data_IF_909190068439
#
_entry.id   IF_909190068439
#
_cell.length_a   1.000
_cell.length_b   1.000
_cell.length_c   1.000
_cell.angle_alpha   90.00
_cell.angle_beta   90.00
_cell.angle_gamma   90.00
#
_symmetry.space_group_name_H-M   'P 1'
#
loop_
_entity.id
_entity.type
_entity.pdbx_description
1 polymer ?
#
# COMPACT_ATOMS: atom_id res chain seq x y z
N UNK A 1 -40.78 -7.30 -18.52
CA UNK A 1 -39.49 -7.47 -18.28
C UNK A 1 -38.45 -6.26 -18.87
N UNK A 2 -37.99 -5.66 -18.12
CA UNK A 2 -37.29 -4.01 -18.70
C UNK A 2 -35.79 -4.97 -18.96
N UNK A 3 -35.19 -4.68 -20.09
CA UNK A 3 -34.16 -4.76 -21.02
C UNK A 3 -33.12 -4.17 -20.27
N UNK A 4 -32.13 -5.30 -19.55
CA UNK A 4 -31.07 -4.80 -18.86
C UNK A 4 -30.15 -4.30 -19.66
N UNK A 5 -29.75 -2.29 -19.75
CA UNK A 5 -29.18 -2.03 -21.38
C UNK A 5 -27.88 -2.31 -20.75
N UNK A 6 -27.47 -2.91 -21.91
CA UNK A 6 -26.07 -3.24 -22.04
C UNK A 6 -24.88 -1.97 -22.42
N UNK A 7 -25.61 -1.16 -22.86
CA UNK A 7 -24.85 0.02 -23.22
C UNK A 7 -24.19 1.11 -22.33
N UNK A 8 -24.58 1.02 -20.86
CA UNK A 8 -23.56 1.68 -20.02
C UNK A 8 -21.99 0.99 -19.77
N UNK A 9 -22.10 -0.45 -20.53
CA UNK A 9 -21.23 -1.32 -20.43
C UNK A 9 -20.23 -1.32 -21.20
N UNK A 10 -20.71 -1.09 -22.43
CA UNK A 10 -20.29 -0.78 -23.93
C UNK A 10 -19.68 0.92 -23.38
N UNK A 11 -20.42 1.58 -22.99
CA UNK A 11 -19.65 3.22 -22.78
C UNK A 11 -18.23 3.33 -21.97
N UNK A 12 -18.83 2.10 -20.89
CA UNK A 12 -17.71 2.40 -20.02
C UNK A 12 -15.88 0.94 -20.80
N UNK A 13 -16.68 0.23 -21.17
CA UNK A 13 -15.27 -0.67 -22.02
C UNK A 13 -14.89 0.43 -23.30
N UNK A 14 -15.32 1.19 -23.43
CA UNK A 14 -15.08 2.30 -24.56
C UNK A 14 -13.89 3.31 -24.53
N UNK A 15 -14.68 4.02 -23.21
CA UNK A 15 -13.70 4.77 -22.39
C UNK A 15 -12.52 4.13 -21.44
N UNK A 16 -12.69 3.11 -21.32
CA UNK A 16 -11.11 1.91 -21.01
C UNK A 16 -9.94 1.98 -22.39
N UNK A 17 -11.27 1.68 -23.72
CA UNK A 17 -9.85 1.20 -24.74
C UNK A 17 -9.24 2.89 -25.03
N UNK A 18 -10.02 4.04 -24.83
CA UNK A 18 -9.69 5.27 -25.18
C UNK A 18 -8.54 5.28 -23.71
N UNK A 19 -8.53 5.34 -23.06
CA UNK A 19 -7.55 5.60 -21.92
C UNK A 19 -6.35 4.89 -22.19
N UNK A 20 -6.72 3.28 -22.80
CA UNK A 20 -5.18 2.44 -23.07
C UNK A 20 -4.31 3.07 -24.16
N UNK A 21 -5.41 4.10 -25.22
CA UNK A 21 -4.65 4.55 -26.40
C UNK A 21 -4.03 5.74 -26.17
N UNK A 22 -4.39 6.62 -25.19
CA UNK A 22 -3.66 7.86 -24.18
C UNK A 22 -2.56 7.18 -23.34
N UNK A 23 -2.17 6.12 -23.00
CA UNK A 23 -1.58 5.66 -22.22
C UNK A 23 -0.70 5.27 -22.67
N UNK A 24 -0.81 4.15 -23.91
CA UNK A 24 0.14 3.60 -25.06
C UNK A 24 0.64 5.25 -25.71
N UNK A 25 0.01 5.93 -26.03
CA UNK A 25 0.69 7.13 -27.14
C UNK A 25 1.69 8.12 -26.14
N UNK A 26 1.78 7.73 -24.66
CA UNK A 26 2.26 8.50 -23.75
C UNK A 26 3.65 7.75 -23.55
N UNK A 27 3.21 6.58 -23.37
CA UNK A 27 4.89 5.47 -23.13
C UNK A 27 5.37 5.68 -24.28
N UNK A 28 5.16 5.89 -25.50
CA UNK A 28 5.82 5.73 -26.96
C UNK A 28 6.38 7.18 -27.25
N UNK A 29 5.86 7.87 -26.18
CA UNK A 29 6.01 9.46 -26.52
C UNK A 29 7.94 9.76 -25.25
N UNK A 30 7.27 8.75 -24.20
CA UNK A 30 8.77 8.34 -23.17
C UNK A 30 10.12 8.30 -24.03
N UNK A 31 9.56 6.33 -24.52
CA UNK A 31 10.13 6.01 -25.32
C UNK A 31 11.54 6.08 -26.14
N UNK A 32 10.61 7.16 -27.14
CA UNK A 32 11.72 8.25 -28.08
C UNK A 32 12.33 9.12 -27.05
N UNK A 33 11.68 9.67 -26.22
CA UNK A 33 12.76 10.76 -25.09
C UNK A 33 14.35 10.01 -24.69
N UNK A 34 13.66 8.77 -24.65
CA UNK A 34 14.63 7.79 -23.92
C UNK A 34 16.11 6.98 -24.95
N UNK A 35 14.82 7.31 -26.12
CA UNK A 35 15.59 6.20 -27.00
C UNK A 35 16.55 7.50 -28.00
N UNK A 36 15.89 8.48 -27.82
CA UNK A 36 16.95 9.58 -28.26
C UNK A 36 18.46 9.70 -27.52
N UNK A 37 18.25 9.90 -25.94
CA UNK A 37 19.04 9.71 -25.07
C UNK A 37 20.73 9.09 -25.93
N UNK A 38 21.31 9.38 -26.80
CA UNK A 38 22.49 8.72 -27.41
C UNK A 38 23.59 9.45 -25.75
N UNK A 39 24.08 8.17 -25.47
CA UNK A 39 24.97 8.98 -24.79
C UNK A 39 26.08 9.23 -25.11
N UNK A 40 26.86 10.36 -24.76
CA UNK A 40 27.85 11.36 -25.83
C UNK A 40 28.77 10.41 -25.90
N UNK A 41 29.80 9.89 -27.09
CA UNK A 41 30.73 8.56 -27.69
C UNK A 41 32.00 9.75 -26.86
N UNK A 42 32.30 10.69 -26.99
CA UNK A 42 33.59 11.43 -26.57
C UNK A 42 33.08 12.40 -25.46
N UNK A 43 33.64 11.81 -24.40
CA UNK A 43 34.27 12.82 -23.54
C UNK A 43 35.11 13.56 -23.76
N UNK A 44 35.30 15.12 -24.15
CA UNK A 44 36.60 15.36 -24.48
C UNK A 44 37.29 15.85 -22.83
N UNK A 45 38.39 14.82 -23.35
CA UNK A 45 39.12 15.68 -22.31
C UNK A 45 39.91 16.68 -21.90
N UNK A 46 39.11 17.91 -22.43
CA UNK A 46 39.47 19.07 -21.76
C UNK A 46 39.07 19.92 -20.66
N UNK A 47 37.83 19.58 -20.33
CA UNK A 47 36.95 19.53 -19.31
C UNK A 47 37.10 19.42 -17.89
N UNK A 48 38.26 18.59 -17.49
CA UNK A 48 37.97 17.74 -16.36
C UNK A 48 38.05 18.02 -14.85
N UNK A 49 38.96 19.71 -15.09
CA UNK A 49 39.59 20.51 -14.35
C UNK A 49 38.63 20.63 -12.96
N UNK A 50 37.75 21.61 -13.53
CA UNK A 50 36.34 22.66 -12.76
C UNK A 50 35.39 22.37 -12.81
N UNK A 51 34.30 20.93 -13.62
CA UNK A 51 32.54 21.16 -13.55
C UNK A 51 32.55 19.57 -12.68
N UNK A 52 33.98 18.83 -12.73
CA UNK A 52 33.26 17.68 -11.89
C UNK A 52 33.06 17.71 -10.47
N UNK A 53 33.73 18.59 -9.55
CA UNK A 53 32.86 18.92 -7.94
C UNK A 53 31.62 19.07 -8.12
N UNK A 54 30.59 20.11 -8.82
CA UNK A 54 29.59 20.24 -8.17
C UNK A 54 28.60 18.91 -9.39
N UNK A 55 29.15 17.76 -10.01
CA UNK A 55 28.30 17.10 -10.68
C UNK A 55 28.20 15.90 -9.17
N UNK A 56 29.42 15.45 -8.82
CA UNK A 56 29.76 14.51 -7.70
C UNK A 56 28.66 15.01 -6.36
N UNK A 57 28.70 15.94 -6.21
CA UNK A 57 27.78 17.10 -4.93
C UNK A 57 26.37 16.47 -4.82
N UNK A 58 26.53 16.42 -5.96
CA UNK A 58 24.59 16.41 -6.56
C UNK A 58 24.49 14.69 -6.58
N UNK A 59 25.08 13.77 -6.84
CA UNK A 59 24.89 12.74 -6.91
C UNK A 59 25.21 11.98 -5.75
N UNK A 60 26.11 12.11 -5.17
CA UNK A 60 26.38 12.24 -3.47
C UNK A 60 24.82 12.27 -2.70
N UNK A 61 24.54 14.10 -2.73
CA UNK A 61 23.25 13.72 -2.51
C UNK A 61 22.02 13.44 -2.58
N UNK A 62 21.85 12.85 -4.05
CA UNK A 62 20.98 12.29 -4.77
C UNK A 62 21.03 10.76 -3.85
N UNK A 63 22.38 10.26 -3.80
CA UNK A 63 22.65 8.71 -3.47
C UNK A 63 21.79 8.58 -2.08
N UNK A 64 22.52 9.90 -0.64
CA UNK A 64 22.12 9.25 0.36
C UNK A 64 20.59 10.21 0.40
N UNK A 65 20.09 11.35 -0.09
CA UNK A 65 18.52 11.21 0.16
C UNK A 65 17.55 10.27 -0.36
N UNK A 66 17.72 9.41 -1.66
CA UNK A 66 16.81 8.31 -1.93
C UNK A 66 17.70 6.85 -1.16
N UNK A 67 18.73 6.62 -1.21
CA UNK A 67 18.96 5.29 -0.37
C UNK A 67 19.77 5.62 0.56
N UNK A 68 19.90 6.54 1.34
CA UNK A 68 20.32 6.47 2.97
C UNK A 68 21.87 5.27 2.65
N UNK A 69 23.01 5.56 1.65
CA UNK A 69 24.06 4.88 1.35
C UNK A 69 24.84 4.51 2.41
N UNK A 70 25.20 5.94 2.94
CA UNK A 70 25.90 5.91 4.42
C UNK A 70 25.46 4.86 5.54
N UNK A 71 24.42 4.11 5.27
CA UNK A 71 23.72 3.24 6.24
C UNK A 71 24.39 1.84 6.24
N UNK A 72 24.32 1.46 4.78
CA UNK A 72 25.22 0.16 4.20
C UNK A 72 26.26 0.01 4.76
N UNK A 73 26.59 -1.34 5.24
CA UNK A 73 28.48 -1.43 5.59
C UNK A 73 28.65 -3.11 4.67
N UNK A 74 30.10 -2.61 4.11
CA UNK A 74 30.18 -3.54 3.14
C UNK A 74 31.49 -4.25 3.94
N UNK A 75 31.46 -5.72 3.45
CA UNK A 75 32.00 -6.61 3.57
C UNK A 75 33.62 -6.16 3.71
N UNK A 76 34.57 -6.23 4.95
CA UNK A 76 35.46 -6.07 5.31
C UNK A 76 36.98 -6.71 4.34
N UNK A 77 36.28 -7.65 3.74
CA UNK A 77 37.69 -8.10 1.95
C UNK A 77 36.91 -7.45 1.23
N UNK A 78 36.13 -6.76 1.18
CA UNK A 78 35.39 -5.79 0.18
C UNK A 78 37.06 -4.59 0.07
N UNK A 79 36.30 -4.10 1.11
CA UNK A 79 37.70 -2.90 1.66
C UNK A 79 38.83 -3.04 1.59
N UNK A 80 39.30 -4.39 2.08
CA UNK A 80 40.78 -4.80 1.54
C UNK A 80 41.13 -5.03 -0.14
N UNK A 81 40.17 -5.42 -0.74
CA UNK A 81 40.80 -5.32 -2.36
C UNK A 81 40.62 -4.21 -2.78
N UNK A 82 40.16 -2.98 -2.32
CA UNK A 82 40.34 -1.71 -3.12
C UNK A 82 41.61 -0.82 -2.37
N UNK A 83 42.31 -1.86 -1.57
CA UNK A 83 43.43 -0.62 -1.14
C UNK A 83 44.43 -0.32 -2.29
N UNK A 84 44.75 -1.43 -3.30
CA UNK A 84 45.21 -1.17 -4.44
C UNK A 84 44.77 -0.14 -5.38
N UNK A 85 44.19 0.84 -5.05
CA UNK A 85 43.22 1.24 -6.47
C UNK A 85 43.71 2.78 -6.07
N UNK A 86 44.80 3.65 -6.68
CA UNK A 86 45.41 4.67 -6.44
C UNK A 86 44.13 5.94 -6.82
N UNK A 87 43.25 5.90 -7.93
CA UNK A 87 42.30 6.68 -8.07
C UNK A 87 41.29 6.58 -7.13
N UNK A 88 41.34 7.46 -5.84
CA UNK A 88 40.08 7.64 -5.04
C UNK A 88 38.89 8.03 -5.41
N UNK A 89 38.65 8.56 -6.87
CA UNK A 89 37.29 8.67 -7.45
C UNK A 89 36.60 7.29 -7.99
N UNK A 90 37.54 6.50 -8.50
CA UNK A 90 37.15 5.13 -9.20
C UNK A 90 37.25 4.03 -7.76
N UNK A 91 37.24 4.56 -6.53
CA UNK A 91 37.54 3.78 -5.37
C UNK A 91 35.90 3.81 -4.84
N UNK A 92 35.78 5.27 -4.67
CA UNK A 92 34.25 6.07 -4.38
C UNK A 92 33.42 5.22 -5.08
N UNK A 93 33.24 5.44 -6.54
CA UNK A 93 32.35 4.44 -7.54
C UNK A 93 32.50 3.49 -7.01
N UNK A 94 33.32 2.64 -6.62
CA UNK A 94 33.31 1.00 -6.21
C UNK A 94 32.79 0.78 -5.28
N UNK A 95 32.60 1.45 -3.63
CA UNK A 95 31.95 1.51 -2.84
C UNK A 95 30.65 1.79 -3.01
N UNK A 96 30.30 2.68 -3.75
CA UNK A 96 28.64 2.88 -4.21
C UNK A 96 28.12 1.95 -5.03
N UNK A 97 28.43 1.75 -5.95
CA UNK A 97 28.23 0.82 -6.76
C UNK A 97 27.70 -0.75 -6.31
N UNK A 98 28.80 -1.07 -4.94
CA UNK A 98 28.67 -2.38 -4.40
C UNK A 98 27.62 -2.15 -3.30
N UNK A 99 27.21 -0.59 -2.30
CA UNK A 99 26.28 -0.96 -1.23
C UNK A 99 24.95 -0.54 -2.48
N UNK A 100 24.72 -0.09 -3.50
CA UNK A 100 23.77 -0.22 -4.26
C UNK A 100 23.24 -1.79 -4.82
N UNK A 101 23.83 -2.47 -5.14
CA UNK A 101 23.84 -3.40 -5.51
C UNK A 101 23.38 -4.41 -4.22
N UNK A 102 23.83 -4.25 -3.17
CA UNK A 102 23.90 -4.54 -1.85
C UNK A 102 22.43 -4.47 -1.27
N UNK A 103 22.06 -3.09 -1.53
CA UNK A 103 20.61 -2.67 -0.69
C UNK A 103 19.22 -2.99 -2.28
N UNK A 104 19.54 -3.31 -3.01
CA UNK A 104 18.80 -3.75 -4.48
C UNK A 104 19.02 -5.35 -4.14
N UNK A 105 19.69 -6.28 -3.34
CA UNK A 105 19.33 -7.34 -3.02
C UNK A 105 18.47 -7.55 -1.55
N UNK A 106 18.54 -6.56 -0.67
CA UNK A 106 17.61 -6.68 0.54
C UNK A 106 16.68 -6.43 0.27
N UNK A 107 16.49 -5.07 -0.62
CA UNK A 107 14.64 -4.66 -0.97
C UNK A 107 14.10 -5.77 -1.93
N UNK A 108 14.53 -6.39 -2.91
CA UNK A 108 14.19 -7.40 -3.46
C UNK A 108 13.82 -8.50 -2.73
N UNK A 109 14.73 -8.94 -1.95
CA UNK A 109 14.59 -10.11 -0.40
C UNK A 109 13.32 -9.29 0.03
N UNK A 110 13.00 -8.10 1.05
CA UNK A 110 11.88 -7.45 1.48
C UNK A 110 10.63 -8.11 0.88
N UNK A 111 10.95 -7.34 -0.41
CA UNK A 111 9.46 -7.61 -1.14
C UNK A 111 9.09 -8.79 -1.43
N UNK A 112 10.05 -9.94 -1.63
CA UNK A 112 9.57 -11.38 -1.92
C UNK A 112 8.70 -11.47 -0.30
N UNK A 113 9.23 -11.35 0.72
CA UNK A 113 9.24 -11.85 2.14
C UNK A 113 7.59 -10.91 1.92
N UNK A 114 7.35 -9.69 1.66
CA UNK A 114 6.02 -8.90 1.70
C UNK A 114 5.15 -9.88 1.29
N UNK A 115 5.44 -10.04 -0.74
CA UNK A 115 4.84 -10.87 -1.85
C UNK A 115 3.86 -11.93 -0.46
N UNK A 116 4.58 -12.60 -0.10
CA UNK A 116 4.55 -13.77 0.99
C UNK A 116 3.07 -13.35 1.80
N UNK A 117 3.67 -12.74 2.46
CA UNK A 117 2.72 -12.52 3.55
C UNK A 117 1.29 -11.79 3.00
N UNK A 118 1.52 -11.14 1.74
CA UNK A 118 -0.25 -10.87 1.08
C UNK A 118 -0.70 -11.40 0.72
N UNK A 119 0.05 -12.95 0.16
CA UNK A 119 -0.35 -14.25 -0.43
C UNK A 119 -1.07 -14.97 0.37
N UNK A 120 -0.80 -15.01 1.67
CA UNK A 120 -1.40 -15.69 3.56
C UNK A 120 -2.42 -15.21 3.34
N UNK A 121 -2.59 -13.80 3.15
CA UNK A 121 -3.81 -13.15 3.76
C UNK A 121 -5.30 -13.21 2.28
N UNK A 122 -4.16 -13.04 1.34
CA UNK A 122 -5.73 -13.52 0.22
C UNK A 122 -5.72 -15.05 0.23
N UNK A 123 -5.07 -15.97 1.02
CA UNK A 123 -5.28 -17.21 1.19
C UNK A 123 -6.49 -17.11 2.23
N UNK A 124 -6.00 -17.08 3.49
CA UNK A 124 -7.14 -17.11 4.13
C UNK A 124 -8.37 -16.21 3.94
N UNK A 125 -8.39 -14.83 3.68
CA UNK A 125 -9.88 -14.37 2.96
C UNK A 125 -10.70 -15.25 1.82
N UNK A 126 -9.84 -15.83 1.00
CA UNK A 126 -10.91 -17.01 -0.15
C UNK A 126 -10.84 -18.31 0.46
N UNK A 127 -10.61 -18.99 1.43
CA UNK A 127 -10.53 -20.25 1.97
C UNK A 127 -11.07 -20.32 2.97
N UNK A 128 -11.13 -19.18 3.91
CA UNK A 128 -11.77 -19.17 5.72
C UNK A 128 -12.64 -18.33 5.63
N UNK A 129 -12.78 -16.94 5.58
CA UNK A 129 -13.12 -15.81 6.08
C UNK A 129 -14.11 -16.07 4.84
N UNK A 130 -13.89 -15.95 3.53
CA UNK A 130 -15.72 -15.71 2.78
C UNK A 130 -16.26 -16.81 2.81
N UNK A 131 -15.75 -18.43 3.03
CA UNK A 131 -16.90 -19.42 3.47
C UNK A 131 -17.70 -19.27 4.66
N UNK A 132 -17.27 -18.67 6.00
CA UNK A 132 -17.69 -18.98 7.40
C UNK A 132 -18.78 -17.76 6.96
N UNK A 133 -18.33 -16.62 6.20
CA UNK A 133 -19.28 -15.75 6.52
C UNK A 133 -21.00 -15.94 5.35
N UNK A 134 -20.10 -16.71 4.21
CA UNK A 134 -21.12 -17.10 3.11
C UNK A 134 -22.19 -18.31 4.20
N UNK A 135 -21.62 -19.30 5.26
CA UNK A 135 -22.11 -20.13 5.76
C UNK A 135 -23.20 -19.58 6.91
N UNK A 136 -22.39 -18.65 7.36
CA UNK A 136 -23.37 -18.15 8.47
C UNK A 136 -24.92 -16.64 7.66
N UNK A 137 -24.81 -16.41 6.46
CA UNK A 137 -25.48 -15.67 5.61
C UNK A 137 -25.95 -16.72 5.50
N UNK A 138 -26.05 -17.95 5.01
CA UNK A 138 -26.83 -19.23 4.49
C UNK A 138 -28.02 -19.64 5.52
N UNK A 139 -26.72 -19.90 6.87
CA UNK A 139 -27.96 -20.25 7.82
C UNK A 139 -28.54 -19.49 8.52
N UNK A 140 -28.55 -17.94 8.57
CA UNK A 140 -29.33 -17.11 8.90
C UNK A 140 -30.83 -17.07 8.02
N UNK A 141 -30.33 -17.21 6.84
CA UNK A 141 -31.50 -17.24 5.86
C UNK A 141 -32.50 -19.07 5.77
N UNK A 142 -31.78 -19.80 6.03
CA UNK A 142 -32.35 -20.74 6.21
C UNK A 142 -32.93 -20.57 7.54
N UNK A 143 -32.62 -20.33 8.78
CA UNK A 143 -33.38 -19.66 9.51
C UNK A 143 -34.60 -18.96 9.57
N UNK A 144 -33.99 -17.89 9.08
CA UNK A 144 -35.61 -16.95 9.07
C UNK A 144 -36.37 -17.49 7.78
N UNK A 145 -36.19 -18.56 6.73
CA UNK A 145 -37.46 -19.08 5.84
C UNK A 145 -38.11 -20.36 6.86
N UNK A 146 -37.33 -20.90 7.54
CA UNK A 146 -38.20 -21.94 8.96
C UNK A 146 -38.81 -21.41 9.74
N UNK A 147 -38.04 -20.10 10.20
CA UNK A 147 -39.26 -19.25 11.22
C UNK A 147 -40.34 -17.95 10.59
N UNK A 148 -39.91 -18.25 9.37
CA UNK A 148 -40.77 -17.65 8.50
C UNK A 148 -42.59 -18.40 8.05
N UNK A 149 -41.93 -19.58 8.45
CA UNK A 149 -42.88 -20.79 8.10
C UNK A 149 -43.94 -21.29 9.57
N UNK A 150 -43.24 -20.84 10.75
CA UNK A 150 -43.67 -21.32 11.73
C UNK A 150 -44.65 -20.38 12.82
N UNK A 151 -44.07 -19.16 12.87
CA UNK A 151 -45.39 -18.05 13.54
C UNK A 151 -45.09 -16.53 12.81
N UNK A 152 -46.71 -16.11 12.76
CA UNK A 152 -46.66 -14.85 12.42
C UNK A 152 -46.29 -14.07 13.87
N UNK A 153 -45.92 -12.77 13.13
CA UNK A 153 -45.50 -11.67 13.88
C UNK A 153 -45.07 -11.27 15.05
N UNK A 154 -45.18 -11.72 16.23
CA UNK A 154 -44.55 -11.17 17.78
C UNK A 154 -42.99 -11.46 17.56
N UNK A 155 -42.63 -12.37 17.19
CA UNK A 155 -41.51 -12.93 18.23
C UNK A 155 -39.97 -12.05 16.26
N UNK A 156 -40.81 -11.49 15.82
CA UNK A 156 -39.86 -10.18 15.11
C UNK A 156 -39.43 -9.75 15.64
N UNK A 157 -40.05 -8.55 16.95
CA UNK A 157 -39.14 -7.56 17.90
C UNK A 157 -38.06 -8.15 19.01
N UNK A 158 -37.99 -9.39 19.50
CA UNK A 158 -37.70 -9.83 20.38
C UNK A 158 -36.20 -10.66 19.36
N UNK A 159 -36.27 -11.22 18.50
CA UNK A 159 -34.70 -11.23 17.51
C UNK A 159 -34.37 -9.74 16.76
N UNK A 160 -34.96 -8.71 16.83
CA UNK A 160 -34.80 -7.79 16.49
C UNK A 160 -33.80 -7.01 17.68
N UNK A 161 -34.39 -7.12 18.95
CA UNK A 161 -33.63 -7.13 20.00
C UNK A 161 -32.09 -7.38 20.03
N UNK A 162 -32.62 -9.25 19.99
CA UNK A 162 -31.22 -9.52 19.93
C UNK A 162 -30.03 -8.86 18.81
N UNK A 163 -30.01 -9.20 18.07
CA UNK A 163 -29.55 -8.08 16.81
C UNK A 163 -29.03 -6.91 17.70
N UNK A 164 -29.96 -6.13 17.48
CA UNK A 164 -29.29 -4.49 18.22
C UNK A 164 -28.48 -4.68 19.58
N UNK A 165 -28.84 -6.20 20.74
CA UNK A 165 -27.57 -6.05 21.49
C UNK A 165 -26.40 -6.29 20.82
N UNK A 166 -26.68 -7.30 19.85
CA UNK A 166 -24.95 -7.53 18.94
C UNK A 166 -24.26 -6.48 18.41
N UNK A 167 -25.33 -5.66 17.97
CA UNK A 167 -24.64 -4.71 17.48
C UNK A 167 -24.45 -3.37 18.10
N UNK A 168 -25.03 -2.92 19.22
CA UNK A 168 -24.27 -2.20 20.68
C UNK A 168 -22.54 -2.78 20.65
N UNK A 169 -22.80 -4.15 21.06
CA UNK A 169 -21.37 -4.99 21.51
C UNK A 169 -20.38 -4.51 20.63
N UNK A 170 -20.73 -5.15 18.83
CA UNK A 170 -19.72 -4.74 17.81
C UNK A 170 -19.43 -3.20 18.07
N UNK A 171 -20.11 -1.79 18.55
CA UNK A 171 -19.74 -0.74 18.34
C UNK A 171 -18.97 -0.46 19.27
N UNK A 172 -19.20 -1.10 20.76
CA UNK A 172 -18.59 -0.95 21.88
C UNK A 172 -16.81 -1.95 21.57
N UNK A 173 -16.55 -2.52 21.16
CA UNK A 173 -15.76 -3.36 20.89
C UNK A 173 -15.03 -2.31 19.62
N UNK A 174 -15.60 -2.03 19.00
CA UNK A 174 -15.18 -1.24 17.84
C UNK A 174 -14.31 0.08 18.45
N UNK A 175 -15.17 0.51 19.36
CA UNK A 175 -14.73 1.94 20.54
C UNK A 175 -13.87 1.35 21.27
N UNK A 176 -13.64 0.76 21.61
CA UNK A 176 -12.02 -0.13 22.58
C UNK A 176 -10.83 -0.40 20.91
N UNK A 177 -11.37 -0.75 20.05
CA UNK A 177 -10.40 -0.86 19.34
C UNK A 177 -9.33 0.75 18.71
N UNK A 178 -10.79 1.94 18.58
CA UNK A 178 -10.37 2.99 18.42
C UNK A 178 -9.58 3.57 19.40
N UNK A 179 -10.10 3.31 20.76
CA UNK A 179 -9.19 3.91 22.29
C UNK A 179 -8.01 3.15 22.12
N UNK A 180 -7.83 1.82 21.88
CA UNK A 180 -6.40 1.15 21.44
C UNK A 180 -5.62 2.10 20.49
N UNK A 181 -6.06 2.37 19.39
CA UNK A 181 -5.23 3.21 18.12
C UNK A 181 -5.19 4.43 18.39
N UNK A 182 -5.56 5.09 19.67
CA UNK A 182 -5.65 6.53 20.20
C UNK A 182 -4.46 6.30 21.20
N UNK A 183 -4.34 5.36 22.10
CA UNK A 183 -3.21 5.45 22.65
C UNK A 183 -2.43 4.60 22.29
N UNK A 184 -2.07 4.16 21.57
CA UNK A 184 -0.89 3.97 20.51
C UNK A 184 -0.10 4.96 19.67
N UNK A 185 -1.58 5.71 19.44
CA UNK A 185 -0.90 7.34 18.39
C UNK A 185 -0.20 8.10 19.36
N UNK A 186 -0.97 8.22 20.78
CA UNK A 186 -0.35 8.93 21.88
C UNK A 186 0.91 8.24 22.29
N UNK A 187 1.36 7.15 22.06
CA UNK A 187 2.81 6.58 22.34
C UNK A 187 3.62 6.83 21.21
N UNK A 188 3.20 6.72 19.80
CA UNK A 188 4.10 7.16 19.07
C UNK A 188 4.06 8.90 18.80
N UNK A 189 3.15 9.54 19.69
CA UNK A 189 3.77 11.10 19.54
C UNK A 189 4.51 11.54 20.79
N UNK A 190 4.62 10.52 21.75
CA UNK A 190 5.34 11.01 22.86
C UNK A 190 6.73 9.86 22.50
N UNK A 191 6.91 9.32 21.45
CA UNK A 191 8.14 8.47 21.03
C UNK A 191 8.19 9.15 19.78
N UNK A 192 8.85 10.49 19.93
CA UNK A 192 9.83 11.79 19.55
C UNK A 192 11.38 11.56 18.60
N UNK A 193 11.71 9.97 17.55
CA UNK A 193 12.29 9.69 16.70
C UNK A 193 12.20 9.08 16.06
N UNK A 194 12.89 8.99 15.03
CA UNK A 194 12.90 8.31 13.57
C UNK A 194 11.87 8.15 12.55
N UNK A 195 12.68 8.46 11.30
CA UNK A 195 11.91 8.30 10.23
C UNK A 195 10.88 7.35 9.76
N UNK A 196 10.83 6.12 10.64
CA UNK A 196 9.47 5.13 9.63
C UNK A 196 8.24 5.42 10.13
N UNK A 197 7.94 6.45 11.10
CA UNK A 197 6.46 6.77 12.12
C UNK A 197 5.73 7.32 10.87
N UNK A 198 6.39 7.95 9.82
CA UNK A 198 5.10 8.54 8.58
C UNK A 198 4.54 7.24 7.89
N UNK A 199 4.57 6.26 7.69
CA UNK A 199 3.48 5.32 7.31
C UNK A 199 2.34 4.67 7.96
N UNK A 200 3.03 4.37 8.87
CA UNK A 200 2.63 3.93 10.40
C UNK A 200 1.61 5.02 10.78
N UNK A 201 1.86 6.40 10.70
CA UNK A 201 0.95 7.45 11.06
C UNK A 201 -0.18 7.29 10.12
N UNK A 202 0.23 7.50 8.76
CA UNK A 202 -0.51 7.66 7.60
C UNK A 202 -1.57 6.31 7.80
N UNK A 203 -0.92 5.24 7.43
CA UNK A 203 -1.96 4.29 7.97
C UNK A 203 -2.98 4.09 9.19
N UNK A 204 -2.74 4.52 10.51
CA UNK A 204 -3.42 4.87 11.27
C UNK A 204 -4.48 5.73 11.21
N UNK A 205 -4.09 6.49 10.53
CA UNK A 205 -4.87 7.72 10.15
C UNK A 205 -6.14 7.51 9.22
N UNK A 206 -5.65 6.74 7.76
CA UNK A 206 -6.67 5.81 7.01
C UNK A 206 -7.21 4.93 7.84
N UNK A 207 -7.28 4.43 8.68
CA UNK A 207 -7.69 3.42 9.83
C UNK A 207 -8.90 4.26 10.23
N UNK A 208 -8.53 4.88 10.77
CA UNK A 208 -9.37 6.03 11.82
C UNK A 208 -10.45 6.92 10.60
N UNK A 209 -10.05 7.18 9.52
CA UNK A 209 -10.79 7.83 8.36
C UNK A 209 -12.16 6.53 7.72
N UNK A 210 -11.41 5.27 7.86
CA UNK A 210 -12.34 4.50 7.44
C UNK A 210 -13.64 4.07 8.52
N UNK A 211 -13.27 3.82 9.88
CA UNK A 211 -13.47 3.85 11.18
C UNK A 211 -15.15 5.28 10.96
N UNK A 212 -14.62 6.18 11.08
CA UNK A 212 -15.29 7.81 11.05
C UNK A 212 -16.25 7.07 9.93
N UNK A 213 -16.01 6.86 8.82
CA UNK A 213 -17.00 7.16 7.48
C UNK A 213 -17.74 5.82 7.78
N UNK A 214 -16.97 4.77 8.30
CA UNK A 214 -18.30 3.16 8.80
C UNK A 214 -19.42 3.82 9.89
N UNK A 215 -18.99 5.09 10.76
CA UNK A 215 -19.73 4.98 11.49
C UNK A 215 -20.42 6.04 10.81
N UNK A 216 -20.26 7.08 10.16
CA UNK A 216 -21.40 8.41 9.68
C UNK A 216 -22.13 6.94 8.34
N UNK A 217 -21.76 6.24 7.79
CA UNK A 217 -22.44 5.63 6.76
C UNK A 217 -23.42 5.19 7.69
N UNK A 218 -23.53 3.76 8.85
CA UNK A 218 -24.18 3.26 9.75
C UNK A 218 -25.50 4.51 10.29
N UNK A 219 -24.56 5.62 10.37
CA UNK A 219 -25.48 6.73 11.61
C UNK A 219 -26.78 7.21 10.22
N UNK A 220 -26.24 7.35 8.86
CA UNK A 220 -27.42 7.91 7.80
C UNK A 220 -27.99 6.69 7.27
N UNK A 221 -27.98 5.43 7.57
CA UNK A 221 -28.60 4.21 7.01
C UNK A 221 -29.99 4.31 7.84
N UNK A 222 -29.44 4.47 9.55
CA UNK A 222 -30.55 4.29 10.36
C UNK A 222 -31.37 4.99 10.40
N UNK A 223 -31.25 6.88 10.32
CA UNK A 223 -31.84 8.27 9.73
C UNK A 223 -32.74 7.91 8.15
N UNK A 224 -32.71 7.23 7.51
CA UNK A 224 -33.36 6.45 6.51
C UNK A 224 -34.06 5.58 6.61
N UNK A 225 -34.13 4.67 7.76
CA UNK A 225 -35.02 3.29 7.96
C UNK A 225 -36.30 3.85 8.77
N UNK A 226 -35.65 4.75 9.60
CA UNK A 226 -37.21 5.56 10.59
C UNK A 226 -37.38 6.33 10.31
N UNK A 227 -37.91 7.15 8.82
CA UNK A 227 -38.76 7.71 8.25
C UNK A 227 -39.55 7.34 7.16
#
# INVERSE_FOLDING_TARGET
>A
MKEESIEPLISLVNKLLERINENEASLSKLVFKIDGLNFPDSLDKSVIGHEIDKSNILIERHLESKFSISDVKLSKEFEQDLQGIRNERIKKLLIDNEKLKLLEATKKRRNNELYQVVQVYASFIAEKLLPMIRNDIQAYSEKVIDESKMTTVPYRFKESDHLWEHYIKYIEELVEISNVCNKMGQVIENMHNINELGEITEKLSTLRCFCDQVHGALAGQLDKNFQ
#
